data_IF_837651358916
#
_entry.id   IF_837651358916
#
_cell.length_a   1.000
_cell.length_b   1.000
_cell.length_c   1.000
_cell.angle_alpha   90.00
_cell.angle_beta   90.00
_cell.angle_gamma   90.00
#
_symmetry.space_group_name_H-M   'P 1'
#
loop_
_entity.id
_entity.type
_entity.pdbx_description
1 polymer ?
#
# COMPACT_ATOMS: atom_id res chain seq x y z
N UNK A 1 -18.62 4.45 -34.41
CA UNK A 1 -18.84 4.24 -32.85
C UNK A 1 -18.81 2.75 -32.57
N UNK A 2 -19.63 2.18 -32.99
CA UNK A 2 -19.32 0.77 -32.57
C UNK A 2 -18.11 -0.08 -32.62
N UNK A 3 -17.12 0.09 -33.72
CA UNK A 3 -15.82 -0.49 -34.08
C UNK A 3 -15.39 0.24 -32.87
N UNK A 4 -15.48 1.46 -32.70
CA UNK A 4 -14.09 2.21 -31.64
C UNK A 4 -14.49 1.76 -30.59
N UNK A 5 -15.73 1.69 -29.74
CA UNK A 5 -16.36 0.98 -28.23
C UNK A 5 -15.59 -0.49 -28.56
N UNK A 6 -15.62 -1.47 -29.54
CA UNK A 6 -15.66 -2.44 -29.34
C UNK A 6 -13.55 -2.60 -29.32
N UNK A 7 -12.92 -1.70 -30.04
CA UNK A 7 -11.41 -1.49 -30.02
C UNK A 7 -11.17 -1.27 -28.46
N UNK A 8 -11.88 -0.15 -27.84
CA UNK A 8 -11.40 -0.14 -26.46
C UNK A 8 -11.66 -0.87 -25.40
N UNK A 9 -12.89 -1.38 -25.70
CA UNK A 9 -13.35 -2.72 -24.61
C UNK A 9 -12.34 -3.40 -24.74
N UNK A 10 -11.91 -4.29 -26.12
CA UNK A 10 -11.06 -5.28 -25.92
C UNK A 10 -9.78 -5.04 -25.66
N UNK A 11 -9.18 -3.53 -25.41
CA UNK A 11 -7.69 -3.02 -25.31
C UNK A 11 -8.27 -2.70 -23.51
N UNK A 12 -9.06 -2.58 -23.04
CA UNK A 12 -9.49 -2.76 -21.76
C UNK A 12 -9.16 -3.94 -20.88
N UNK A 13 -9.80 -5.02 -22.06
CA UNK A 13 -10.11 -6.10 -21.55
C UNK A 13 -8.33 -6.88 -21.38
N UNK A 14 -7.80 -6.31 -21.83
CA UNK A 14 -6.19 -7.18 -22.12
C UNK A 14 -5.14 -6.28 -21.34
N UNK A 15 -5.56 -4.49 -20.78
CA UNK A 15 -4.69 -3.90 -19.42
C UNK A 15 -5.10 -4.49 -18.76
N UNK A 16 -6.44 -4.85 -18.01
CA UNK A 16 -7.20 -5.32 -17.06
C UNK A 16 -6.97 -6.62 -16.63
N UNK A 17 -6.43 -7.50 -17.50
CA UNK A 17 -5.73 -8.48 -17.08
C UNK A 17 -4.24 -8.52 -16.63
N UNK A 18 -3.73 -7.96 -17.05
CA UNK A 18 -2.36 -6.99 -16.59
C UNK A 18 -2.48 -6.49 -15.50
N UNK A 19 -3.18 -6.06 -15.13
CA UNK A 19 -3.83 -5.61 -13.48
C UNK A 19 -4.06 -6.14 -12.60
N UNK A 20 -5.14 -7.62 -13.00
CA UNK A 20 -5.35 -9.03 -12.34
C UNK A 20 -3.99 -9.53 -11.99
N UNK A 21 -3.14 -9.60 -13.06
CA UNK A 21 -1.90 -10.23 -12.43
C UNK A 21 -0.73 -9.78 -11.63
N UNK A 22 -1.06 -8.40 -11.24
CA UNK A 22 0.05 -7.82 -10.77
C UNK A 22 0.04 -7.94 -9.42
N UNK A 23 -0.85 -8.39 -8.33
CA UNK A 23 -0.54 -9.24 -6.91
C UNK A 23 -0.09 -10.70 -7.24
N UNK A 24 0.42 -11.24 -8.24
CA UNK A 24 1.26 -12.78 -8.47
C UNK A 24 2.28 -13.15 -7.65
N UNK A 25 3.61 -11.49 -7.13
CA UNK A 25 4.82 -11.54 -6.43
C UNK A 25 4.12 -11.53 -4.88
N UNK A 26 2.94 -11.11 -4.49
CA UNK A 26 2.99 -10.83 -3.40
C UNK A 26 1.80 -12.25 -2.81
N UNK A 27 1.26 -13.26 -4.09
CA UNK A 27 0.89 -14.52 -2.97
C UNK A 27 2.07 -15.26 -3.75
N UNK A 28 2.71 -15.23 -4.44
CA UNK A 28 4.16 -15.76 -4.59
C UNK A 28 5.12 -16.15 -3.08
N UNK A 29 4.86 -14.77 -2.64
CA UNK A 29 5.74 -14.53 -1.58
C UNK A 29 4.95 -14.97 -0.32
N UNK A 30 3.92 -15.23 0.10
CA UNK A 30 2.84 -15.76 0.57
C UNK A 30 2.98 -17.52 0.76
N UNK A 31 3.08 -18.08 -0.34
CA UNK A 31 3.32 -19.17 -0.62
C UNK A 31 4.78 -19.21 -0.44
N UNK A 32 6.21 -18.47 -0.21
CA UNK A 32 7.19 -18.91 0.04
C UNK A 32 7.33 -19.08 1.65
N UNK A 33 6.65 -18.47 2.21
CA UNK A 33 6.73 -17.69 3.26
C UNK A 33 5.81 -18.65 4.20
N UNK A 34 4.70 -19.25 3.60
CA UNK A 34 3.71 -20.26 4.61
C UNK A 34 3.11 -19.55 5.69
N UNK A 35 2.89 -18.21 5.38
CA UNK A 35 2.46 -16.96 5.97
C UNK A 35 1.53 -15.58 5.31
N UNK A 36 0.82 -14.68 5.75
CA UNK A 36 0.11 -13.83 4.98
C UNK A 36 1.31 -12.57 5.37
N UNK A 37 2.16 -12.64 6.13
CA UNK A 37 3.19 -11.33 6.50
C UNK A 37 2.83 -10.13 6.53
N UNK A 38 0.99 -9.88 7.49
CA UNK A 38 0.71 -9.12 7.32
C UNK A 38 -0.15 -8.26 6.04
N UNK A 39 -0.38 -9.17 5.46
CA UNK A 39 -0.83 -8.78 4.34
C UNK A 39 -2.45 -9.00 4.55
N UNK A 40 -3.35 -8.23 3.32
CA UNK A 40 -4.76 -8.00 3.93
C UNK A 40 -5.67 -8.42 2.85
N UNK A 41 -6.78 -9.41 3.40
CA UNK A 41 -7.21 -10.02 2.21
C UNK A 41 -8.64 -8.92 1.62
N UNK A 42 -8.92 -7.41 2.50
CA UNK A 42 -9.69 -6.49 2.02
C UNK A 42 -9.52 -6.47 0.53
N UNK A 43 -8.80 -5.78 0.12
CA UNK A 43 -8.44 -5.42 -1.68
C UNK A 43 -9.22 -6.41 -2.50
N UNK A 44 -9.38 -7.81 -1.98
CA UNK A 44 -9.46 -9.10 -2.78
C UNK A 44 -11.09 -9.47 -3.01
N UNK A 45 -11.39 -9.09 -1.76
CA UNK A 45 -13.20 -8.95 -1.68
C UNK A 45 -13.56 -8.66 -1.82
N UNK A 46 -13.27 -7.24 -1.98
CA UNK A 46 -14.14 -5.86 -2.23
C UNK A 46 -13.81 -5.65 -3.98
N UNK A 47 -12.87 -6.67 -4.43
CA UNK A 47 -12.47 -6.16 -5.81
C UNK A 47 -13.27 -7.27 -6.44
N UNK A 48 -13.81 -9.12 -5.97
CA UNK A 48 -14.46 -10.02 -6.27
C UNK A 48 -15.79 -9.27 -6.13
N UNK A 49 -16.05 -8.78 -5.00
CA UNK A 49 -17.54 -7.73 -5.23
C UNK A 49 -18.19 -7.12 -6.08
N UNK A 50 -16.91 -6.24 -6.56
CA UNK A 50 -16.60 -5.43 -7.63
C UNK A 50 -17.37 -6.35 -9.22
N UNK A 51 -16.27 -6.83 -9.67
CA UNK A 51 -16.61 -8.00 -10.40
C UNK A 51 -17.73 -8.42 -10.88
N UNK A 52 -18.37 -9.20 -9.71
CA UNK A 52 -19.82 -9.85 -9.51
C UNK A 52 -20.81 -8.65 -9.87
N UNK A 53 -20.34 -7.89 -9.07
CA UNK A 53 -21.52 -6.06 -9.57
C UNK A 53 -21.39 -6.34 -10.78
N UNK A 54 -20.36 -5.97 -11.81
CA UNK A 54 -20.00 -5.30 -12.92
C UNK A 54 -20.91 -6.53 -13.66
N UNK A 55 -20.36 -8.04 -13.47
CA UNK A 55 -21.37 -9.15 -14.34
C UNK A 55 -23.01 -8.62 -14.28
N UNK A 56 -22.94 -8.64 -13.17
CA UNK A 56 -24.55 -8.31 -13.13
C UNK A 56 -24.98 -7.35 -13.57
N UNK A 57 -24.71 -6.53 -13.79
CA UNK A 57 -24.99 -5.11 -14.50
C UNK A 57 -24.88 -4.98 -16.15
N UNK A 58 -23.55 -5.95 -16.17
CA UNK A 58 -23.47 -6.54 -17.63
C UNK A 58 -24.38 -7.70 -18.47
N UNK A 59 -25.44 -8.46 -17.45
CA UNK A 59 -26.09 -9.23 -17.74
C UNK A 59 -28.09 -8.44 -18.40
N UNK A 60 -27.74 -7.23 -17.94
CA UNK A 60 -28.52 -6.45 -17.72
C UNK A 60 -29.09 -5.84 -19.12
N UNK A 61 -28.10 -5.41 -19.69
CA UNK A 61 -27.66 -4.76 -20.55
C UNK A 61 -27.52 -5.69 -22.15
N UNK A 62 -27.60 -4.93 -23.77
CA UNK A 62 -27.11 -5.85 -24.28
C UNK A 62 -26.06 -5.15 -25.10
N UNK A 63 -25.30 -6.15 -25.72
CA UNK A 63 -23.73 -5.85 -26.17
C UNK A 63 -22.70 -5.62 -25.30
N UNK A 64 -22.28 -5.89 -24.04
CA UNK A 64 -22.10 -6.10 -22.89
C UNK A 64 -20.88 -7.21 -22.95
N UNK A 65 -20.62 -7.73 -23.99
CA UNK A 65 -19.76 -9.27 -23.80
C UNK A 65 -18.65 -8.78 -23.19
N UNK A 66 -17.76 -7.77 -23.70
CA UNK A 66 -16.72 -7.32 -23.11
C UNK A 66 -16.71 -7.03 -22.16
N UNK A 67 -17.67 -6.55 -20.95
CA UNK A 67 -17.49 -6.33 -19.52
C UNK A 67 -17.72 -7.65 -18.90
N UNK A 68 -18.49 -8.52 -19.40
CA UNK A 68 -18.54 -9.94 -18.85
C UNK A 68 -17.65 -10.76 -18.56
N UNK A 69 -16.44 -10.68 -19.68
CA UNK A 69 -15.21 -11.59 -20.28
C UNK A 69 -14.62 -11.04 -18.94
N UNK A 70 -14.01 -9.99 -19.15
CA UNK A 70 -12.93 -9.00 -18.04
C UNK A 70 -13.59 -9.57 -16.86
N UNK A 71 -14.80 -8.97 -16.20
CA UNK A 71 -14.85 -9.38 -14.62
C UNK A 71 -15.09 -11.09 -14.33
N UNK A 72 -15.32 -11.86 -15.26
CA UNK A 72 -15.28 -12.85 -15.34
C UNK A 72 -13.97 -13.35 -14.58
N UNK A 73 -12.81 -12.87 -15.79
CA UNK A 73 -11.70 -13.50 -15.23
C UNK A 73 -11.16 -12.97 -14.14
N UNK A 74 -11.47 -11.25 -13.48
CA UNK A 74 -11.56 -11.10 -12.47
C UNK A 74 -11.87 -12.14 -11.31
N UNK A 75 -13.12 -12.03 -11.32
CA UNK A 75 -13.61 -13.18 -10.20
C UNK A 75 -12.99 -14.60 -9.81
N UNK A 76 -12.39 -15.30 -11.57
CA UNK A 76 -11.24 -16.24 -10.98
C UNK A 76 -10.18 -15.75 -10.58
N UNK A 77 -9.39 -14.92 -10.92
CA UNK A 77 -8.70 -14.16 -10.44
C UNK A 77 -8.61 -14.01 -8.83
N UNK A 78 -9.39 -13.12 -8.54
CA UNK A 78 -9.93 -12.68 -6.94
C UNK A 78 -10.37 -14.03 -6.25
N UNK A 79 -10.93 -15.37 -6.89
CA UNK A 79 -11.25 -16.09 -5.56
C UNK A 79 -9.88 -17.29 -5.32
N UNK A 80 -9.25 -17.20 -6.78
CA UNK A 80 -8.15 -17.45 -6.45
C UNK A 80 -6.66 -17.52 -5.83
N UNK A 81 -7.05 -16.14 -5.38
CA UNK A 81 -6.25 -14.73 -4.35
C UNK A 81 -6.72 -15.34 -2.85
N UNK A 82 -8.25 -15.31 -2.80
CA UNK A 82 -8.73 -15.71 -1.61
C UNK A 82 -8.39 -16.98 -0.91
N UNK A 83 -8.58 -18.08 -2.30
CA UNK A 83 -8.52 -19.56 -1.83
C UNK A 83 -6.87 -19.35 -1.25
N UNK A 84 -5.86 -18.91 -1.77
CA UNK A 84 -4.36 -18.77 -1.69
C UNK A 84 -4.47 -18.29 0.01
N UNK A 85 -4.91 -16.76 0.15
CA UNK A 85 -4.85 -16.33 1.80
C UNK A 85 -5.04 -17.16 2.66
N UNK A 86 -6.76 -17.34 2.59
CA UNK A 86 -7.38 -18.19 3.62
C UNK A 86 -6.79 -19.49 3.87
N UNK A 87 -6.15 -20.36 2.98
CA UNK A 87 -5.07 -21.22 3.36
C UNK A 87 -3.98 -20.74 4.13
N UNK A 88 -3.14 -20.02 4.13
CA UNK A 88 -2.08 -19.37 4.69
C UNK A 88 -2.27 -18.30 6.00
N UNK A 89 -3.55 -17.94 5.74
CA UNK A 89 -3.85 -17.06 6.86
C UNK A 89 -4.09 -17.35 8.06
N UNK A 90 -3.01 -16.92 9.19
CA UNK A 90 -3.53 -17.07 10.68
C UNK A 90 -5.08 -16.93 11.31
N UNK A 91 -5.67 -18.03 11.53
CA UNK A 91 -6.93 -17.90 12.51
C UNK A 91 -7.67 -16.56 12.40
N UNK A 92 -7.32 -15.56 13.61
CA UNK A 92 -7.87 -14.31 13.23
C UNK A 92 -8.35 -14.12 12.32
N UNK A 93 -7.53 -13.79 11.23
CA UNK A 93 -7.44 -13.19 9.59
C UNK A 93 -8.22 -13.60 8.92
N UNK A 94 -8.26 -15.32 8.85
CA UNK A 94 -9.21 -16.18 8.49
C UNK A 94 -10.82 -16.12 8.64
N UNK A 95 -10.84 -15.51 9.94
CA UNK A 95 -12.09 -15.26 10.29
C UNK A 95 -12.82 -14.23 10.12
N UNK A 96 -11.86 -13.25 9.92
CA UNK A 96 -12.49 -11.84 9.92
C UNK A 96 -12.39 -11.81 7.91
N UNK A 97 -11.62 -12.46 7.08
CA UNK A 97 -11.74 -12.62 5.81
C UNK A 97 -13.41 -13.04 5.52
N UNK A 98 -13.57 -14.50 5.85
CA UNK A 98 -15.04 -15.27 6.20
C UNK A 98 -15.75 -14.27 6.26
N UNK A 99 -16.07 -13.44 7.42
CA UNK A 99 -17.13 -12.94 7.86
C UNK A 99 -17.07 -11.96 6.42
N UNK A 100 -16.48 -11.40 5.96
CA UNK A 100 -16.34 -9.99 5.28
C UNK A 100 -16.72 -10.36 3.40
N UNK A 101 -16.42 -12.22 3.34
CA UNK A 101 -17.32 -12.73 2.60
C UNK A 101 -18.64 -12.86 2.15
N UNK A 102 -18.77 -13.71 3.93
CA UNK A 102 -20.37 -13.86 3.61
C UNK A 102 -21.43 -12.35 3.95
N UNK A 103 -20.33 -11.13 4.44
CA UNK A 103 -20.91 -9.94 4.45
C UNK A 103 -21.42 -9.24 3.13
N UNK A 104 -20.38 -9.01 2.38
CA UNK A 104 -20.00 -8.49 0.69
C UNK A 104 -20.93 -9.93 0.17
N UNK A 105 -20.35 -10.80 -0.34
CA UNK A 105 -20.88 -12.04 -1.24
C UNK A 105 -22.12 -12.47 -0.84
N UNK A 106 -22.15 -12.60 0.07
CA UNK A 106 -23.47 -13.76 0.22
C UNK A 106 -24.52 -12.42 0.44
N UNK A 107 -23.98 -11.71 1.65
CA UNK A 107 -25.55 -10.80 2.25
C UNK A 107 -25.93 -9.67 1.03
N UNK A 108 -24.44 -9.10 0.58
CA UNK A 108 -24.56 -8.25 0.03
C UNK A 108 -24.97 -8.20 -1.50
N UNK A 109 -24.02 -9.23 -2.37
CA UNK A 109 -25.03 -9.12 -3.36
C UNK A 109 -25.67 -10.29 -3.95
N UNK A 110 -25.99 -11.20 -2.71
CA UNK A 110 -27.30 -12.17 -2.71
C UNK A 110 -28.71 -10.99 -2.70
N UNK A 111 -28.33 -9.85 -1.49
CA UNK A 111 -29.64 -9.13 -1.66
C UNK A 111 -30.03 -8.51 -2.68
N UNK A 112 -28.85 -7.82 -3.26
CA UNK A 112 -29.02 -6.60 -4.32
C UNK A 112 -29.53 -7.96 -5.40
N UNK A 113 -29.29 -8.76 -5.65
CA UNK A 113 -30.21 -9.89 -6.40
C UNK A 113 -31.23 -9.76 -6.11
N UNK A 114 -31.69 -10.08 -4.99
CA UNK A 114 -33.01 -10.42 -4.83
C UNK A 114 -34.08 -9.59 -4.85
N UNK A 115 -33.86 -8.28 -3.86
CA UNK A 115 -34.11 -7.12 -4.05
C UNK A 115 -34.81 -6.40 -5.37
N UNK A 116 -33.40 -6.56 -6.27
CA UNK A 116 -34.13 -5.60 -7.54
C UNK A 116 -34.67 -6.48 -8.65
N UNK A 117 -34.31 -7.87 -8.50
CA UNK A 117 -35.17 -9.02 -9.19
C UNK A 117 -36.81 -9.14 -8.79
N UNK A 118 -37.21 -8.52 -7.14
CA UNK A 118 -38.58 -8.42 -6.98
C UNK A 118 -38.99 -7.31 -7.00
N UNK A 119 -38.35 -5.78 -6.87
CA UNK A 119 -39.00 -4.70 -7.14
C UNK A 119 -38.92 -3.87 -8.28
N UNK A 120 -38.32 -4.55 -9.26
CA UNK A 120 -37.78 -4.10 -10.65
C UNK A 120 -37.82 -4.79 -12.09
N UNK A 121 -38.24 -4.44 -12.51
CA UNK A 121 -37.51 -5.08 -14.16
C UNK A 121 -36.56 -4.39 -15.46
N UNK A 122 -36.12 -5.36 -16.16
CA UNK A 122 -35.38 -4.82 -17.22
C UNK A 122 -35.15 -3.45 -17.43
N UNK A 123 -35.54 -2.13 -18.02
CA UNK A 123 -34.49 -0.99 -18.22
C UNK A 123 -34.34 -0.78 -16.65
N UNK A 124 -35.21 -0.80 -15.77
CA UNK A 124 -35.05 -0.06 -14.75
C UNK A 124 -34.32 -0.63 -13.56
N UNK A 125 -34.08 -2.06 -13.95
CA UNK A 125 -33.29 -2.61 -12.82
C UNK A 125 -31.83 -2.68 -13.37
N UNK A 126 -31.47 -1.97 -15.04
CA UNK A 126 -30.58 -1.78 -15.08
C UNK A 126 -29.46 -0.86 -14.25
N UNK A 127 -31.19 0.27 -14.70
CA UNK A 127 -30.37 1.32 -14.25
C UNK A 127 -30.82 1.61 -12.68
N UNK A 128 -30.95 0.94 -11.68
CA UNK A 128 -30.81 0.90 -10.47
C UNK A 128 -29.22 0.38 -10.27
N UNK A 129 -29.22 -1.17 -10.81
CA UNK A 129 -27.54 -1.79 -10.66
C UNK A 129 -26.77 -0.96 -11.01
N UNK A 130 -27.19 -0.43 -11.96
CA UNK A 130 -25.81 0.67 -12.48
C UNK A 130 -25.55 2.13 -11.34
N UNK A 131 -26.46 2.37 -10.91
CA UNK A 131 -26.03 3.72 -10.19
C UNK A 131 -25.39 2.67 -8.65
N UNK A 132 -25.60 1.20 -8.31
CA UNK A 132 -24.80 0.67 -7.24
C UNK A 132 -23.76 1.03 -7.20
N UNK A 133 -23.45 0.16 -8.33
CA UNK A 133 -21.97 -0.07 -9.21
C UNK A 133 -21.23 1.24 -9.49
N UNK A 134 -22.04 2.57 -9.84
CA UNK A 134 -21.08 3.67 -9.42
C UNK A 134 -20.78 4.03 -8.45
N UNK A 135 -21.66 4.16 -7.19
CA UNK A 135 -21.11 4.14 -5.74
C UNK A 135 -20.17 3.60 -5.31
N UNK A 136 -20.96 2.01 -5.58
CA UNK A 136 -19.39 1.49 -5.10
C UNK A 136 -18.14 1.70 -5.70
N UNK A 137 -17.79 1.66 -6.92
CA UNK A 137 -16.96 2.45 -7.50
C UNK A 137 -16.30 3.52 -7.28
N UNK A 138 -17.01 4.32 -6.41
CA UNK A 138 -16.30 5.80 -6.21
C UNK A 138 -15.98 5.52 -4.38
N UNK A 139 -16.54 4.36 -3.79
CA UNK A 139 -15.76 3.91 -2.21
C UNK A 139 -14.80 2.92 -3.11
N UNK A 140 -14.80 2.25 -3.82
CA UNK A 140 -12.91 1.73 -3.98
C UNK A 140 -11.92 2.81 -3.91
N UNK A 141 -12.32 4.27 -4.13
CA UNK A 141 -11.02 5.12 -4.25
C UNK A 141 -11.01 5.29 -2.54
N UNK A 142 -11.22 5.58 -1.73
CA UNK A 142 -11.09 5.48 -0.25
C UNK A 142 -8.95 4.78 0.37
N UNK A 143 -9.13 3.54 -0.61
CA UNK A 143 -7.72 2.60 -0.34
C UNK A 143 -6.69 3.31 -1.33
N UNK A 144 -6.83 3.45 -1.99
CA UNK A 144 -6.13 4.88 -3.12
C UNK A 144 -5.91 5.88 -2.32
N UNK A 145 -6.47 6.67 -1.46
CA UNK A 145 -6.22 7.90 -1.13
C UNK A 145 -5.67 7.52 0.08
N UNK A 146 -5.98 6.53 0.74
CA UNK A 146 -4.99 6.40 2.24
C UNK A 146 -3.51 6.44 1.79
N UNK A 147 -3.51 5.34 0.95
CA UNK A 147 -2.00 5.29 -0.20
C UNK A 147 -1.10 6.49 -0.39
N UNK A 148 -2.01 7.72 -1.54
CA UNK A 148 -1.71 9.11 -1.71
C UNK A 148 -1.65 9.73 -0.40
N UNK A 149 -2.33 9.72 0.57
CA UNK A 149 -2.09 10.53 2.12
C UNK A 149 -1.00 10.02 3.07
N UNK A 150 -0.17 8.56 2.56
CA UNK A 150 0.59 8.56 3.58
C UNK A 150 1.76 8.31 2.83
N UNK A 151 1.69 8.22 1.69
CA UNK A 151 3.13 8.70 0.97
C UNK A 151 3.44 10.42 0.77
N UNK A 152 2.46 11.25 1.13
CA UNK A 152 2.55 12.31 1.39
C UNK A 152 3.55 12.55 2.78
N UNK A 153 2.31 11.82 3.69
CA UNK A 153 3.28 11.94 4.72
C UNK A 153 4.56 11.09 5.26
N UNK A 154 5.08 10.06 4.60
CA UNK A 154 5.87 9.82 5.25
C UNK A 154 7.42 10.11 4.12
N UNK A 155 6.81 11.15 2.85
CA UNK A 155 7.72 11.01 1.87
C UNK A 155 8.27 9.91 0.74
N UNK A 156 7.96 8.79 1.10
CA UNK A 156 8.16 7.33 0.74
C UNK A 156 7.07 6.83 -0.13
N UNK A 157 7.31 6.27 -1.45
CA UNK A 157 6.52 5.79 -2.55
C UNK A 157 6.56 4.27 -1.80
N UNK A 158 7.36 3.68 -1.37
CA UNK A 158 7.88 2.35 -0.91
C UNK A 158 6.25 1.23 -1.35
N UNK A 159 5.23 1.62 -1.01
CA UNK A 159 3.70 1.20 -0.39
C UNK A 159 2.77 1.79 -2.22
N UNK A 160 3.75 2.46 -3.02
CA UNK A 160 3.25 3.03 -4.44
C UNK A 160 4.03 2.13 -5.71
N UNK A 161 3.95 1.22 -6.04
CA UNK A 161 4.49 0.98 -7.11
C UNK A 161 4.51 1.38 -8.28
N UNK A 162 5.06 2.12 -9.37
CA UNK A 162 4.44 3.02 -10.58
C UNK A 162 3.84 2.09 -11.68
N UNK A 163 4.30 0.71 -11.13
CA UNK A 163 3.52 -0.13 -12.75
C UNK A 163 2.23 -0.63 -12.42
N UNK A 164 1.92 -0.77 -10.92
CA UNK A 164 0.03 -0.56 -11.34
C UNK A 164 -0.80 0.54 -11.22
N UNK A 165 -0.02 1.76 -10.91
CA UNK A 165 -0.74 3.16 -11.43
C UNK A 165 -0.79 3.01 -12.96
N UNK A 166 0.30 2.95 -13.78
CA UNK A 166 0.33 3.37 -15.19
C UNK A 166 -0.48 2.27 -15.53
N UNK A 167 -0.96 0.74 -15.29
CA UNK A 167 -1.62 0.38 -15.74
C UNK A 167 -3.18 0.43 -15.60
N UNK A 168 -3.01 0.82 -14.17
CA UNK A 168 -4.93 1.77 -14.34
C UNK A 168 -5.07 2.66 -14.80
N UNK A 169 -3.91 3.21 -14.72
CA UNK A 169 -4.49 4.53 -15.43
C UNK A 169 -4.95 4.46 -16.65
N UNK A 170 -4.69 3.63 -17.84
CA UNK A 170 -4.47 3.00 -18.79
C UNK A 170 -5.97 1.92 -19.24
N UNK A 171 -5.98 0.99 -18.58
CA UNK A 171 -7.09 0.75 -18.41
C UNK A 171 -8.58 1.69 -17.75
N UNK A 172 -8.36 2.57 -17.03
CA UNK A 172 -9.17 3.43 -16.67
C UNK A 172 -9.69 4.10 -17.99
N UNK A 173 -8.63 4.82 -19.04
CA UNK A 173 -8.78 5.32 -20.19
C UNK A 173 -9.37 4.34 -21.13
N UNK A 174 -9.06 2.87 -21.05
CA UNK A 174 -9.88 2.45 -21.99
C UNK A 174 -11.48 2.26 -21.88
N UNK A 175 -11.62 2.08 -20.64
CA UNK A 175 -12.79 1.64 -19.88
C UNK A 175 -13.84 3.11 -19.72
N UNK A 176 -13.34 3.98 -19.59
CA UNK A 176 -13.48 5.76 -20.08
C UNK A 176 -14.47 5.65 -21.31
N UNK A 177 -13.28 5.48 -22.76
CA UNK A 177 -13.65 5.71 -23.64
C UNK A 177 -15.11 4.64 -24.07
N UNK A 178 -14.59 3.50 -23.72
CA UNK A 178 -15.65 2.12 -23.59
C UNK A 178 -17.35 2.56 -23.30
N UNK A 179 -17.14 3.00 -21.88
CA UNK A 179 -18.24 3.92 -21.39
C UNK A 179 -19.27 4.96 -22.05
N UNK A 180 -18.38 5.93 -22.54
CA UNK A 180 -18.47 7.01 -23.37
C UNK A 180 -19.17 6.89 -24.44
N UNK A 181 -18.35 5.84 -25.28
CA UNK A 181 -18.78 5.60 -27.05
C UNK A 181 -20.36 4.89 -26.80
N UNK A 182 -20.51 3.85 -25.79
CA UNK A 182 -21.96 3.59 -25.82
C UNK A 182 -22.76 4.41 -24.89
N UNK A 183 -22.73 5.77 -24.40
CA UNK A 183 -23.49 6.54 -24.04
C UNK A 183 -24.14 5.67 -22.45
N UNK A 184 -22.66 4.60 -22.00
CA UNK A 184 -23.03 4.26 -20.68
C UNK A 184 -21.88 5.54 -19.76
N UNK A 185 -23.10 6.16 -19.18
CA UNK A 185 -22.07 6.60 -18.05
C UNK A 185 -21.79 5.97 -16.72
N UNK A 186 -22.41 4.86 -16.58
CA UNK A 186 -22.19 4.26 -15.09
C UNK A 186 -20.89 3.78 -15.05
N UNK A 187 -20.42 3.09 -16.63
CA UNK A 187 -18.83 3.08 -17.32
C UNK A 187 -17.82 3.80 -16.48
N UNK A 188 -18.36 5.02 -17.55
CA UNK A 188 -17.46 6.11 -18.11
C UNK A 188 -16.91 7.35 -16.73
N UNK A 189 -17.85 7.49 -16.07
CA UNK A 189 -17.98 8.26 -14.96
C UNK A 189 -16.90 7.95 -13.86
N UNK A 190 -17.01 6.67 -13.48
CA UNK A 190 -15.97 5.88 -12.27
C UNK A 190 -14.95 6.02 -12.75
N UNK A 191 -14.31 6.22 -14.17
CA UNK A 191 -13.08 5.36 -14.79
C UNK A 191 -12.54 7.37 -14.85
N UNK A 192 -13.11 8.60 -14.89
CA UNK A 192 -12.83 9.62 -14.95
C UNK A 192 -11.61 9.74 -13.62
N UNK A 193 -12.76 8.99 -12.44
CA UNK A 193 -11.85 9.42 -10.99
C UNK A 193 -10.47 8.09 -11.17
N UNK A 194 -10.67 7.00 -11.54
CA UNK A 194 -9.52 6.36 -11.72
C UNK A 194 -8.17 6.94 -12.85
N UNK A 195 -8.38 7.52 -13.43
CA UNK A 195 -7.67 8.58 -14.75
C UNK A 195 -6.93 9.43 -13.94
N UNK A 196 -7.68 10.50 -12.54
CA UNK A 196 -7.39 11.45 -12.39
C UNK A 196 -6.85 10.98 -11.17
N UNK A 197 -7.29 9.68 -10.20
CA UNK A 197 -6.17 9.29 -9.31
C UNK A 197 -4.74 8.44 -9.76
N UNK A 198 -4.73 8.01 -10.93
CA UNK A 198 -3.78 7.35 -11.73
C UNK A 198 -2.72 8.35 -12.03
N UNK A 199 -2.85 9.44 -12.39
CA UNK A 199 -2.02 10.37 -12.63
C UNK A 199 -1.54 10.88 -11.50
N UNK A 200 -2.39 11.13 -10.31
CA UNK A 200 -1.82 12.02 -8.88
C UNK A 200 -0.72 10.66 -8.63
N UNK A 201 -1.28 9.40 -8.49
CA UNK A 201 0.14 8.45 -8.10
C UNK A 201 1.39 8.11 -8.84
N UNK A 202 1.31 8.49 -9.88
CA UNK A 202 2.32 8.56 -11.19
C UNK A 202 3.19 10.17 -10.41
N UNK A 203 2.66 11.30 -10.94
CA UNK A 203 3.01 12.48 -10.18
C UNK A 203 3.63 12.28 -8.60
N UNK A 204 2.91 11.64 -7.63
CA UNK A 204 3.62 11.63 -6.55
C UNK A 204 5.24 10.67 -6.18
N UNK A 205 4.95 9.20 -7.06
CA UNK A 205 5.75 8.55 -7.43
C UNK A 205 6.86 9.42 -7.72
N UNK A 206 6.85 9.88 -8.68
CA UNK A 206 8.19 10.54 -9.77
C UNK A 206 8.60 11.64 -8.34
N UNK A 207 7.87 12.39 -7.54
CA UNK A 207 8.22 13.44 -6.80
C UNK A 207 9.14 12.78 -5.77
N UNK A 208 8.50 11.53 -4.43
CA UNK A 208 9.01 11.41 -3.67
C UNK A 208 10.37 10.63 -3.89
N UNK A 209 10.12 9.67 -5.36
CA UNK A 209 10.90 8.86 -5.53
C UNK A 209 12.56 9.67 -5.98
N UNK A 210 12.56 10.62 -6.53
CA UNK A 210 13.55 11.57 -6.38
C UNK A 210 14.11 12.14 -4.90
N UNK A 211 13.24 12.34 -3.95
CA UNK A 211 13.60 12.83 -2.79
C UNK A 211 14.06 11.78 -2.02
N UNK A 212 13.59 10.59 -1.96
CA UNK A 212 14.63 9.57 -0.90
C UNK A 212 15.96 9.52 -1.52
N UNK A 213 16.34 9.42 -2.87
CA UNK A 213 17.73 9.09 -3.48
C UNK A 213 18.32 10.30 -3.21
N UNK A 214 17.69 11.62 -3.13
CA UNK A 214 18.50 13.05 -2.69
C UNK A 214 18.66 12.98 -1.04
N UNK A 215 18.03 12.23 -0.45
CA UNK A 215 18.04 12.10 1.23
C UNK A 215 19.20 11.00 1.28
N UNK A 216 19.02 9.81 0.79
CA UNK A 216 20.19 8.60 0.99
C UNK A 216 21.78 9.03 0.21
N UNK A 217 21.72 10.16 -0.73
CA UNK A 217 23.08 10.27 -1.36
C UNK A 217 23.68 11.31 -0.49
N UNK A 218 22.43 12.31 0.61
CA UNK A 218 23.14 13.38 1.63
C UNK A 218 23.41 13.14 3.11
N UNK A 219 22.97 11.90 3.22
CA UNK A 219 22.86 11.35 4.81
C UNK A 219 24.65 10.35 4.87
N UNK A 220 25.45 10.04 4.13
CA UNK A 220 27.00 9.85 3.71
C UNK A 220 28.00 11.10 4.17
N UNK A 221 27.41 12.25 3.46
CA UNK A 221 27.98 13.71 3.67
C UNK A 221 27.90 14.23 4.97
N UNK A 222 26.79 14.19 5.43
CA UNK A 222 26.55 14.65 6.79
C UNK A 222 26.82 13.48 7.81
N UNK A 223 27.11 12.43 7.95
CA UNK A 223 27.69 11.72 8.61
C UNK A 223 29.10 11.72 8.83
N UNK A 224 29.99 12.15 7.60
CA UNK A 224 31.30 12.35 7.35
C UNK A 224 31.67 13.75 7.79
N UNK A 225 31.06 14.77 7.80
CA UNK A 225 30.82 16.13 8.14
C UNK A 225 30.87 15.88 9.76
N UNK A 226 30.15 14.93 10.25
CA UNK A 226 29.87 15.32 12.24
C UNK A 226 30.88 14.55 12.45
N UNK A 227 31.29 13.34 11.79
CA UNK A 227 33.04 12.58 11.84
C UNK A 227 33.86 13.50 11.70
N UNK A 228 34.41 14.30 10.71
CA UNK A 228 35.37 15.37 11.13
C UNK A 228 34.87 16.47 11.58
N UNK A 229 33.60 16.77 12.53
CA UNK A 229 34.00 18.04 13.50
C UNK A 229 34.11 17.18 14.64
N UNK A 230 33.65 16.33 14.96
CA UNK A 230 34.11 15.68 15.99
C UNK A 230 35.50 15.02 16.68
N UNK A 231 36.43 14.96 15.54
CA UNK A 231 37.66 14.39 15.37
C UNK A 231 38.12 15.79 15.68
N UNK A 232 37.85 16.73 14.83
CA UNK A 232 38.76 18.40 15.01
C UNK A 232 38.06 18.91 16.75
N UNK A 233 37.18 18.35 17.30
CA UNK A 233 37.20 19.14 18.78
C UNK A 233 37.10 18.68 19.91
N UNK A 234 37.73 17.09 19.60
CA UNK A 234 38.07 16.02 20.01
C UNK A 234 40.00 16.49 21.33
N UNK A 235 40.48 16.94 20.19
CA UNK A 235 42.17 17.65 20.61
C UNK A 235 41.66 18.63 21.27
N UNK A 236 40.69 19.63 21.12
CA UNK A 236 40.69 20.83 21.79
C UNK A 236 39.60 20.70 22.80
N UNK A 237 38.94 19.46 23.50
CA UNK A 237 38.59 19.42 24.33
C UNK A 237 39.16 18.81 26.22
N UNK A 238 40.10 17.97 25.15
CA UNK A 238 41.27 17.28 25.68
C UNK A 238 42.51 18.30 26.41
N UNK A 239 42.65 19.33 25.43
CA UNK A 239 43.62 20.63 26.18
C UNK A 239 42.88 21.25 27.01
N UNK A 240 41.55 21.67 27.05
CA UNK A 240 40.65 22.68 28.02
C UNK A 240 40.72 21.36 29.22
N UNK A 241 40.18 20.08 29.20
CA UNK A 241 40.57 19.68 30.33
C UNK A 241 41.97 19.53 30.69
N UNK A 242 42.70 19.24 30.25
CA UNK A 242 44.20 19.73 31.16
C UNK A 242 44.37 20.50 31.33
N UNK A 243 44.22 21.64 30.79
CA UNK A 243 44.48 23.16 31.10
C UNK A 243 43.57 23.26 32.62
N UNK A 244 42.15 23.08 32.80
CA UNK A 244 41.37 22.82 33.57
C UNK A 244 41.87 21.92 34.85
N UNK A 245 42.37 20.88 34.72
CA UNK A 245 43.35 19.89 35.75
C UNK A 245 44.82 20.61 36.24
N UNK A 246 45.42 20.93 35.50
CA UNK A 246 46.38 21.62 35.96
C UNK A 246 46.24 23.20 36.32
N UNK A 247 45.46 23.91 36.27
CA UNK A 247 45.02 25.11 36.98
C UNK A 247 44.28 24.55 38.35
N UNK A 248 43.52 23.57 38.45
CA UNK A 248 42.66 23.09 39.85
C UNK A 248 44.52 22.41 40.36
N UNK A 249 45.60 21.76 40.21
CA UNK A 249 46.78 21.23 40.35
C UNK A 249 47.43 22.21 41.04
N UNK A 250 47.41 23.48 40.33
CA UNK A 250 47.82 24.79 41.38
C UNK A 250 46.87 25.56 42.38
N UNK A 251 45.61 25.10 42.79
CA UNK A 251 44.82 25.58 43.44
C UNK A 251 45.00 25.30 44.52
N UNK A 252 45.32 23.76 45.26
CA UNK A 252 45.92 23.23 46.66
C UNK A 252 46.25 21.96 46.52
N UNK A 253 47.40 21.39 47.51
CA UNK A 253 47.75 19.91 47.72
C UNK A 253 47.40 18.92 48.48
N UNK A 254 45.99 19.59 48.72
CA UNK A 254 44.51 18.93 49.21
C UNK A 254 44.13 17.90 48.73
N UNK A 255 43.79 18.22 47.44
CA UNK A 255 42.27 17.68 46.51
C UNK A 255 43.34 16.15 46.11
N UNK A 256 44.50 16.11 45.53
CA UNK A 256 44.77 14.92 44.98
C UNK A 256 44.83 13.70 45.79
N UNK A 257 44.33 13.70 47.55
CA UNK A 257 44.34 12.48 47.80
C UNK A 257 42.49 12.50 48.24
N UNK A 258 41.72 13.06 47.78
CA UNK A 258 40.78 12.56 47.77
C UNK A 258 40.47 11.68 46.46
N UNK A 259 40.68 12.42 44.87
CA UNK A 259 40.82 11.91 43.57
C UNK A 259 41.29 11.04 43.53
N UNK A 260 42.45 10.61 44.10
CA UNK A 260 43.26 9.24 44.05
C UNK A 260 42.59 7.78 44.94
N UNK A 261 41.58 8.33 46.09
CA UNK A 261 40.98 7.56 46.97
C UNK A 261 39.47 7.20 46.28
N UNK A 262 39.04 8.26 45.36
CA UNK A 262 38.09 7.86 44.75
C UNK A 262 38.31 6.91 43.09
N UNK A 263 39.15 6.95 42.52
CA UNK A 263 39.61 6.33 41.01
C UNK A 263 40.27 4.45 42.41
N UNK A 264 40.70 4.65 43.30
CA UNK A 264 41.16 3.18 43.75
C UNK A 264 39.34 2.58 44.22
N UNK A 265 38.86 3.09 44.55
CA UNK A 265 37.40 2.45 44.59
C UNK A 265 36.26 1.67 43.38
N UNK A 266 36.16 2.61 42.92
CA UNK A 266 36.02 2.13 41.35
C UNK A 266 36.52 1.20 40.55
N UNK A 267 37.88 1.22 40.75
CA UNK A 267 38.74 -0.22 39.74
C UNK A 267 38.31 -1.54 40.98
N UNK A 268 38.46 -0.94 42.27
CA UNK A 268 38.21 -2.21 42.88
C UNK A 268 36.31 -3.27 42.84
N UNK A 269 35.49 -2.32 42.28
CA UNK A 269 34.32 -2.94 41.95
C UNK A 269 34.01 -3.42 40.75
N UNK A 270 34.95 -3.08 39.70
CA UNK A 270 35.22 -3.63 38.67
C UNK A 270 35.82 -4.98 38.70
N UNK A 271 36.40 -5.75 39.08
CA UNK A 271 37.19 -6.84 39.93
C UNK A 271 36.09 -8.12 40.40
N UNK A 272 35.61 -7.41 40.93
CA UNK A 272 34.54 -8.42 41.73
C UNK A 272 33.11 -8.86 41.08
N UNK A 273 33.00 -9.27 39.69
CA UNK A 273 31.86 -8.93 39.05
C UNK A 273 31.86 -10.13 37.77
N UNK A 274 33.33 -10.36 37.48
CA UNK A 274 33.92 -10.97 36.09
C UNK A 274 34.37 -12.54 36.89
N UNK A 275 34.41 -13.11 37.86
CA UNK A 275 34.57 -14.28 38.38
C UNK A 275 33.55 -15.26 38.28
N UNK A 276 33.33 -16.45 37.73
CA UNK A 276 32.61 -17.46 38.14
C UNK A 276 32.89 -18.23 39.39
N UNK A 277 31.50 -18.17 40.09
CA UNK A 277 31.18 -19.40 41.32
C UNK A 277 31.62 -20.82 40.71
N UNK A 278 32.49 -21.65 40.91
CA UNK A 278 32.77 -23.62 40.36
C UNK A 278 31.48 -23.94 40.46
#
# INVERSE_FOLDING_TARGET
MAQLAFIFGLLGNIVSFMVYLAPLPTFYCIYKKKSTEGFQSVPYVVSLFSAMLWIYYAFLKPDTTLLITINSVGCFFQTVYLCYYLFYAPRRARIQTAKLLALLVVMGFGSIILLTQLISTGKTRARIVGWIGLVFSFCVFVAPLAIVRQVIRTKSVEYMPFLPSFFLTLSAIMWFFYGFLRKDYNIAIPNILGFLFGILQMVLYLIYKNAKKAVEQKLPEIQNQVIVLEEHKLPELQEQVIEVVKLSALVRPEIVSVISAQLNNENGMVKKITEPSS
#
